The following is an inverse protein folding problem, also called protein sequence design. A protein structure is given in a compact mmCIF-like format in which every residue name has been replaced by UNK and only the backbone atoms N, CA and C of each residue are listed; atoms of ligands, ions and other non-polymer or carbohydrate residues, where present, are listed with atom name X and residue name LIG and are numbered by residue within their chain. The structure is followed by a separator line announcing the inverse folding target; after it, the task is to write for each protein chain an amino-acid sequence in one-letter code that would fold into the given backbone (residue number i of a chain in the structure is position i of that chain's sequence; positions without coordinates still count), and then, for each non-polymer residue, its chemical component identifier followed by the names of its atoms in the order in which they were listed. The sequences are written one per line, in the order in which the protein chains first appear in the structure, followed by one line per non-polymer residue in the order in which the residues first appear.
data_IF_776101290345
#
_entry.id   IF_776101290345
#
_cell.length_a   1.000
_cell.length_b   1.000
_cell.length_c   1.000
_cell.angle_alpha   90.00
_cell.angle_beta   90.00
_cell.angle_gamma   90.00
#
_symmetry.space_group_name_H-M   'P 1'
#
loop_
_entity.id
_entity.type
_entity.pdbx_description
1 polymer ?
#
# COMPACT_ATOMS: atom_id res chain seq x y z
N UNK A 1 30.86 2.99 9.26
CA UNK A 1 30.69 1.94 8.27
C UNK A 1 29.34 1.10 8.81
N UNK A 2 28.20 1.46 8.27
CA UNK A 2 27.09 1.33 9.18
C UNK A 2 26.96 0.11 7.93
N UNK A 3 26.75 -0.85 8.08
CA UNK A 3 26.99 -2.69 7.84
C UNK A 3 25.19 -2.89 7.68
N UNK A 4 24.45 -2.41 6.08
CA UNK A 4 23.62 -2.23 6.36
C UNK A 4 22.97 -3.47 6.35
N UNK A 5 21.69 -4.22 7.23
CA UNK A 5 21.46 -5.33 7.59
C UNK A 5 20.89 -5.77 6.30
N UNK A 6 21.23 -6.78 5.67
CA UNK A 6 20.91 -7.34 4.75
C UNK A 6 19.29 -7.65 4.62
N UNK A 7 18.80 -6.71 3.47
CA UNK A 7 17.03 -7.05 3.46
C UNK A 7 16.82 -8.25 3.08
N UNK A 8 15.52 -8.54 3.74
CA UNK A 8 14.74 -9.70 3.18
C UNK A 8 13.60 -9.30 1.95
N UNK A 9 13.01 -9.63 1.19
CA UNK A 9 12.38 -9.34 -0.17
C UNK A 9 11.45 -10.78 -0.19
N UNK A 10 10.33 -10.83 -0.48
CA UNK A 10 9.24 -11.47 -1.54
C UNK A 10 8.55 -11.19 -2.20
N UNK A 11 8.88 -12.05 -3.35
CA UNK A 11 7.75 -11.77 -4.29
C UNK A 11 6.90 -12.93 -4.73
N UNK A 12 5.71 -12.64 -5.25
CA UNK A 12 4.65 -13.10 -5.10
C UNK A 12 4.20 -13.31 -6.39
N UNK A 13 4.38 -14.25 -7.56
CA UNK A 13 3.87 -13.79 -8.87
C UNK A 13 3.53 -15.14 -9.57
N UNK A 14 2.56 -15.36 -10.77
CA UNK A 14 2.49 -16.95 -11.25
C UNK A 14 3.94 -16.65 -12.63
N UNK A 15 4.43 -15.43 -12.51
CA UNK A 15 5.20 -15.58 -14.32
C UNK A 15 6.23 -15.51 -13.59
N UNK A 16 7.15 -16.75 -14.27
CA UNK A 16 8.59 -16.89 -13.37
C UNK A 16 9.57 -16.20 -13.79
N UNK A 17 9.34 -15.67 -15.45
CA UNK A 17 10.61 -14.57 -15.91
C UNK A 17 10.51 -13.25 -15.56
N UNK A 18 9.17 -13.14 -15.03
CA UNK A 18 8.67 -11.58 -14.32
C UNK A 18 9.87 -11.51 -12.89
N UNK A 19 9.29 -12.69 -11.90
CA UNK A 19 10.14 -13.10 -10.63
C UNK A 19 11.51 -12.62 -11.11
N UNK A 20 11.96 -13.57 -12.19
CA UNK A 20 13.20 -13.12 -11.83
C UNK A 20 13.56 -11.95 -12.27
N UNK A 21 13.17 -10.60 -13.04
CA UNK A 21 13.52 -9.68 -13.48
C UNK A 21 13.68 -8.72 -12.39
N UNK A 22 12.13 -9.04 -11.31
CA UNK A 22 11.92 -8.16 -10.36
C UNK A 22 12.90 -8.27 -9.43
N UNK A 23 13.54 -9.71 -9.33
CA UNK A 23 14.51 -10.20 -8.34
C UNK A 23 15.82 -8.95 -8.42
N UNK A 24 16.12 -9.09 -9.71
CA UNK A 24 17.49 -8.07 -10.06
C UNK A 24 17.26 -6.45 -9.50
N UNK A 25 16.26 -6.29 -10.00
CA UNK A 25 15.70 -5.09 -9.88
C UNK A 25 15.94 -3.88 -8.16
N UNK A 26 15.14 -5.75 -7.60
CA UNK A 26 15.29 -5.86 -6.27
C UNK A 26 16.55 -5.18 -5.65
N UNK A 27 17.56 -6.13 -5.56
CA UNK A 27 18.50 -6.30 -5.39
C UNK A 27 19.81 -5.35 -5.68
N UNK A 28 19.51 -4.65 -6.99
CA UNK A 28 20.35 -3.39 -7.91
C UNK A 28 19.59 -2.04 -7.19
N UNK A 29 18.29 -1.85 -6.74
CA UNK A 29 17.78 -0.82 -6.30
C UNK A 29 17.92 -0.80 -5.29
N UNK A 30 17.20 -1.49 -3.90
CA UNK A 30 16.96 -1.75 -3.11
C UNK A 30 17.93 -1.97 -1.93
N UNK A 31 19.59 -2.47 -2.39
CA UNK A 31 20.54 -3.11 -1.87
C UNK A 31 20.35 -4.61 -1.54
N UNK A 32 21.63 -4.59 -1.08
CA UNK A 32 21.99 -6.28 -0.94
C UNK A 32 20.96 -7.11 -0.09
N UNK A 33 20.32 -8.38 -0.25
CA UNK A 33 19.35 -8.73 0.34
C UNK A 33 19.23 -10.52 -0.05
N UNK A 34 18.42 -10.62 0.83
CA UNK A 34 17.69 -12.28 0.63
C UNK A 34 15.93 -12.13 -0.54
N UNK A 35 16.04 -12.76 -1.87
CA UNK A 35 14.36 -12.73 -2.45
C UNK A 35 14.03 -13.92 -1.84
N UNK A 36 13.01 -14.38 -2.07
CA UNK A 36 12.14 -15.56 -1.69
C UNK A 36 11.02 -15.42 -2.77
N UNK A 37 10.79 -16.38 -3.34
CA UNK A 37 9.55 -16.39 -4.63
C UNK A 37 8.81 -16.80 -4.52
N UNK A 38 7.51 -17.31 -4.77
CA UNK A 38 6.25 -17.76 -4.55
C UNK A 38 5.45 -17.80 -5.46
N UNK A 39 5.07 -18.74 -6.07
CA UNK A 39 3.88 -18.86 -7.46
C UNK A 39 2.50 -18.92 -7.02
N UNK A 40 2.18 -19.10 -6.34
CA UNK A 40 0.70 -18.65 -5.37
C UNK A 40 0.63 -18.34 -4.02
N UNK A 41 -0.78 -17.85 -3.83
CA UNK A 41 -1.25 -17.79 -2.12
C UNK A 41 -0.42 -19.20 -1.03
N UNK A 42 -1.02 -19.59 -1.82
CA UNK A 42 -0.15 -21.02 -0.82
C UNK A 42 1.13 -20.63 0.02
N UNK A 43 1.81 -20.59 -1.18
CA UNK A 43 3.55 -20.75 -1.21
C UNK A 43 4.04 -19.05 -0.14
N UNK A 44 3.46 -17.99 -0.60
CA UNK A 44 3.16 -16.85 -0.35
C UNK A 44 3.17 -16.78 0.94
N UNK A 45 1.66 -17.58 1.73
CA UNK A 45 1.65 -17.52 2.87
C UNK A 45 2.64 -18.16 3.76
N UNK A 46 3.25 -19.56 3.21
CA UNK A 46 4.08 -20.27 3.88
C UNK A 46 5.27 -19.59 3.98
N UNK A 47 5.93 -19.01 2.73
CA UNK A 47 7.05 -17.91 2.62
C UNK A 47 7.22 -16.81 4.20
N UNK A 48 6.05 -16.45 4.51
CA UNK A 48 5.34 -15.38 5.41
C UNK A 48 5.55 -15.74 6.54
N UNK A 49 5.12 -16.87 6.95
CA UNK A 49 5.14 -17.57 8.09
C UNK A 49 6.58 -17.75 9.04
N UNK A 50 7.66 -17.81 8.34
CA UNK A 50 9.26 -17.81 8.27
C UNK A 50 9.66 -16.78 8.99
N UNK A 51 10.39 -16.79 9.71
CA UNK A 51 10.82 -15.51 10.70
C UNK A 51 12.52 -15.62 10.01
N UNK A 52 13.34 -14.12 9.97
CA UNK A 52 12.62 -12.95 10.07
C UNK A 52 11.24 -12.01 8.77
N UNK A 53 11.08 -11.55 9.67
CA UNK A 53 9.90 -10.75 8.94
C UNK A 53 10.16 -10.40 7.80
N UNK A 54 9.66 -10.32 6.44
CA UNK A 54 10.35 -9.53 5.31
C UNK A 54 10.53 -7.91 5.26
N UNK A 55 11.01 -7.33 4.77
CA UNK A 55 10.73 -5.82 4.92
C UNK A 55 10.06 -5.44 3.40
N UNK A 56 9.57 -6.05 2.79
CA UNK A 56 8.69 -5.98 1.35
C UNK A 56 8.52 -7.43 0.65
N UNK A 57 7.25 -7.18 0.66
CA UNK A 57 6.28 -8.44 0.21
C UNK A 57 5.84 -8.15 -1.50
N UNK A 58 5.85 -8.24 -2.40
CA UNK A 58 5.46 -7.54 -3.87
C UNK A 58 4.50 -9.26 -4.15
N UNK A 59 3.33 -8.48 -4.33
CA UNK A 59 2.24 -10.09 -4.61
C UNK A 59 1.78 -9.16 -6.42
N UNK A 60 1.69 -10.32 -7.16
CA UNK A 60 0.71 -9.96 -8.03
C UNK A 60 -1.02 -10.05 -8.03
N UNK A 61 -1.94 -9.12 -8.30
CA UNK A 61 -3.13 -9.44 -8.31
C UNK A 61 -4.06 -10.61 -8.51
N UNK A 62 -3.09 -10.98 -9.75
CA UNK A 62 -3.89 -12.46 -10.79
C UNK A 62 -3.47 -13.38 -10.62
N UNK A 63 -2.68 -13.57 -9.38
CA UNK A 63 -1.86 -14.89 -9.33
C UNK A 63 -2.60 -16.03 -9.09
N UNK A 64 -2.68 -17.46 -9.19
CA UNK A 64 -3.33 -18.08 -8.41
C UNK A 64 -3.75 -18.56 -6.65
N UNK A 65 -4.78 -18.11 -6.33
CA UNK A 65 -5.37 -18.32 -5.43
C UNK A 65 -5.68 -16.62 -4.72
N UNK A 66 -5.56 -15.57 -5.55
CA UNK A 66 -5.86 -13.83 -5.45
C UNK A 66 -7.64 -13.88 -5.37
N UNK A 67 -7.69 -12.87 -4.80
CA UNK A 67 -8.80 -12.80 -4.79
C UNK A 67 -8.93 -11.07 -4.72
N UNK A 68 -8.45 -10.47 -5.64
CA UNK A 68 -7.92 -8.94 -5.65
C UNK A 68 -7.47 -8.59 -4.63
N UNK A 69 -8.60 -7.22 -3.58
CA UNK A 69 -7.72 -6.70 -2.24
C UNK A 69 -8.53 -7.18 -1.48
N UNK A 70 -9.65 -8.36 -1.68
CA UNK A 70 -10.00 -9.19 -0.11
C UNK A 70 -8.37 -10.05 0.14
N UNK A 71 -8.06 -10.66 -0.61
CA UNK A 71 -6.54 -11.29 0.19
C UNK A 71 -5.51 -10.49 0.30
N UNK A 72 -5.47 -9.46 -0.10
CA UNK A 72 -4.55 -8.35 -0.37
C UNK A 72 -5.26 -7.77 1.48
N UNK A 73 -6.16 -7.67 1.80
CA UNK A 73 -6.79 -7.21 3.02
C UNK A 73 -6.67 -8.58 4.21
N UNK A 74 -6.47 -9.88 4.13
CA UNK A 74 -6.32 -11.08 4.51
C UNK A 74 -5.42 -11.06 4.95
N UNK A 75 -3.81 -10.83 3.96
CA UNK A 75 -2.38 -10.99 4.49
C UNK A 75 -2.15 -9.99 5.64
N UNK A 76 -3.00 -8.27 5.22
CA UNK A 76 -2.53 -7.13 6.06
C UNK A 76 -3.05 -7.55 7.32
N UNK A 77 -4.27 -8.36 7.49
CA UNK A 77 -4.65 -8.39 8.87
C UNK A 77 -3.71 -10.04 9.84
N UNK A 78 -3.08 -10.78 9.02
CA UNK A 78 -2.67 -11.44 9.51
C UNK A 78 -1.17 -11.14 9.98
N UNK A 79 -0.47 -10.49 8.77
CA UNK A 79 0.85 -10.17 9.10
C UNK A 79 0.71 -8.15 9.02
N UNK A 80 0.32 -7.32 10.00
CA UNK A 80 0.14 -6.10 10.06
C UNK A 80 1.50 -5.67 10.07
N UNK A 81 2.62 -5.66 10.15
CA UNK A 81 3.59 -4.99 10.15
C UNK A 81 4.33 -5.20 8.87
N UNK A 82 4.21 -6.27 7.98
CA UNK A 82 4.74 -6.14 7.01
C UNK A 82 3.89 -5.58 5.83
N UNK A 83 5.42 -5.02 4.85
CA UNK A 83 4.55 -4.17 3.46
C UNK A 83 4.29 -4.53 2.40
N UNK A 84 3.20 -4.85 2.41
CA UNK A 84 2.51 -5.24 0.73
C UNK A 84 2.74 -4.54 -0.23
N UNK A 85 3.11 -4.76 -1.42
CA UNK A 85 2.82 -3.96 -2.47
C UNK A 85 2.17 -5.01 -3.71
N UNK A 86 1.33 -4.09 -4.19
CA UNK A 86 0.27 -4.86 -5.58
C UNK A 86 1.49 -4.60 -6.45
N UNK A 87 1.57 -5.57 -7.03
CA UNK A 87 2.07 -5.31 -8.63
C UNK A 87 0.79 -6.17 -9.59
N UNK A 88 1.07 -5.27 -10.96
CA UNK A 88 -0.07 -5.79 -12.14
C UNK A 88 -0.16 -5.41 -13.39
N UNK A 89 -0.66 -6.32 -14.07
CA UNK A 89 -0.34 -5.62 -15.47
C UNK A 89 -2.52 -4.47 -15.57
N UNK A 90 -2.99 -4.94 -14.52
CA UNK A 90 -3.79 -4.09 -14.93
C UNK A 90 -3.49 -2.69 -14.22
N UNK A 91 -4.31 -1.64 -14.98
CA UNK A 91 -4.02 0.27 -15.00
C UNK A 91 -5.46 0.70 -14.18
N UNK A 92 -6.63 -0.16 -14.10
CA UNK A 92 -8.05 -0.29 -13.56
C UNK A 92 -8.03 0.48 -12.06
N UNK A 93 -8.63 1.80 -12.46
CA UNK A 93 -8.95 2.60 -11.52
C UNK A 93 -9.39 1.74 -9.62
N UNK A 94 -10.68 0.81 -10.08
CA UNK A 94 -10.89 0.04 -8.92
C UNK A 94 -10.11 -0.62 -8.44
N UNK A 95 -8.82 -1.26 -9.25
CA UNK A 95 -8.17 -2.49 -9.09
C UNK A 95 -7.02 -1.76 -7.67
N UNK A 96 -6.71 -0.52 -8.56
CA UNK A 96 -5.60 0.37 -7.25
C UNK A 96 -5.48 0.64 -6.24
N UNK A 97 -7.31 1.24 -6.17
CA UNK A 97 -8.57 1.88 -5.00
C UNK A 97 -8.74 0.76 -4.21
N UNK A 98 -9.04 -0.45 -4.63
CA UNK A 98 -9.26 -1.92 -3.82
C UNK A 98 -7.62 -2.29 -3.02
N UNK A 99 -6.77 -2.03 -3.71
CA UNK A 99 -5.81 -2.64 -2.82
C UNK A 99 -4.89 -1.81 -2.08
N UNK A 100 -4.92 -0.30 -2.39
CA UNK A 100 -4.40 0.35 -1.33
C UNK A 100 -5.82 0.64 -0.18
N UNK A 101 -6.90 0.53 -0.38
CA UNK A 101 -8.18 0.57 0.78
C UNK A 101 -7.90 -0.82 1.15
N UNK A 102 -7.23 -1.90 0.64
CA UNK A 102 -6.83 -2.81 1.72
C UNK A 102 -5.76 -3.26 2.51
N UNK A 103 -4.70 -1.72 2.53
CA UNK A 103 -3.65 -1.68 3.21
C UNK A 103 -2.51 -1.86 2.61
N UNK A 104 -2.60 -1.70 1.09
CA UNK A 104 -1.35 -2.23 0.29
C UNK A 104 -0.39 -0.85 0.49
N UNK A 105 0.97 -0.68 1.01
CA UNK A 105 1.59 0.47 0.44
C UNK A 105 1.96 0.51 -0.37
N UNK A 106 1.62 -0.02 -2.07
CA UNK A 106 1.47 0.39 -3.35
C UNK A 106 1.01 -0.24 -4.16
N UNK A 107 0.61 0.44 -5.21
CA UNK A 107 0.43 -0.21 -6.40
C UNK A 107 0.82 -0.11 -7.77
N UNK A 108 2.17 -1.05 -7.78
CA UNK A 108 2.73 -0.41 -9.39
C UNK A 108 2.31 -1.05 -10.68
N UNK A 109 2.58 -0.47 -11.27
CA UNK A 109 1.96 -1.30 -12.74
C UNK A 109 2.77 -1.96 -12.72
N UNK A 110 2.76 -3.07 -14.12
CA UNK A 110 4.20 -3.96 -14.53
C UNK A 110 4.73 -3.43 -15.76
N UNK A 111 4.17 -2.54 -16.49
CA UNK A 111 4.07 -1.82 -17.38
C UNK A 111 5.40 -0.63 -17.09
N UNK A 112 5.53 -0.53 -15.56
CA UNK A 112 6.47 1.01 -15.52
C UNK A 112 7.81 0.54 -15.84
N UNK A 113 8.51 1.30 -15.60
CA UNK A 113 9.80 1.42 -16.53
C UNK A 113 11.03 1.20 -15.52
N UNK A 114 11.77 0.12 -15.33
CA UNK A 114 12.67 -0.48 -14.54
C UNK A 114 13.23 0.85 -13.21
N UNK A 115 13.50 1.82 -14.33
CA UNK A 115 14.08 2.65 -13.16
C UNK A 115 13.08 3.82 -11.74
N UNK A 116 11.83 3.59 -12.41
CA UNK A 116 10.26 3.90 -11.98
C UNK A 116 10.05 3.28 -10.77
N UNK A 117 10.12 1.60 -11.36
CA UNK A 117 9.75 0.55 -10.43
C UNK A 117 10.78 0.64 -9.10
N UNK A 118 12.15 1.03 -9.55
CA UNK A 118 13.40 1.00 -7.60
C UNK A 118 12.87 2.39 -7.10
N UNK A 119 12.26 3.65 -7.63
CA UNK A 119 11.99 4.54 -6.95
C UNK A 119 10.71 4.26 -6.08
N UNK A 120 9.85 3.77 -6.97
CA UNK A 120 8.92 3.32 -5.89
C UNK A 120 8.90 2.14 -4.78
N UNK A 121 9.38 1.58 -5.19
CA UNK A 121 10.17 0.44 -4.21
C UNK A 121 11.11 0.97 -3.25
N UNK A 122 11.67 2.10 -3.56
CA UNK A 122 12.65 2.72 -2.25
C UNK A 122 11.52 3.73 -1.47
N UNK A 123 10.88 4.38 -2.08
CA UNK A 123 9.67 5.52 -1.91
C UNK A 123 8.70 4.74 -0.61
N UNK A 124 8.42 3.59 -0.85
CA UNK A 124 7.56 2.06 0.00
C UNK A 124 8.39 1.87 1.22
N UNK A 125 9.97 1.48 0.84
CA UNK A 125 10.32 1.05 1.98
C UNK A 125 11.13 2.01 3.22
N UNK A 126 11.11 3.38 2.39
CA UNK A 126 11.36 4.48 3.54
C UNK A 126 9.53 4.97 3.98
N UNK A 127 8.93 4.13 3.91
CA UNK A 127 7.40 4.43 5.26
C UNK A 127 6.45 5.31 3.76
N UNK A 128 7.04 5.84 2.23
CA UNK A 128 5.90 5.90 1.87
C UNK A 128 4.55 5.52 1.25
N UNK A 129 3.47 5.84 0.93
CA UNK A 129 2.69 5.19 -0.14
C UNK A 129 2.95 5.31 -1.49
N UNK A 130 3.03 4.36 -2.70
CA UNK A 130 2.89 4.12 -4.21
C UNK A 130 1.96 4.44 -4.52
N UNK A 131 1.02 5.04 -5.67
CA UNK A 131 0.45 4.92 -6.70
C UNK A 131 0.26 5.39 -7.86
N UNK A 132 -0.27 4.85 -9.39
CA UNK A 132 -0.27 5.56 -10.04
C UNK A 132 -0.66 6.74 -10.55
N UNK A 133 -0.25 7.87 -11.40
CA UNK A 133 -0.42 9.44 -11.80
C UNK A 133 -2.03 8.89 -11.74
N UNK A 134 -2.76 8.01 -12.49
CA UNK A 134 -3.51 7.89 -13.14
C UNK A 134 -5.03 7.94 -12.09
N UNK A 135 -4.24 8.07 -10.56
CA UNK A 135 -5.26 8.18 -9.53
C UNK A 135 -5.34 9.88 -9.00
N UNK A 136 -4.42 10.36 -9.65
CA UNK A 136 -4.05 11.90 -9.45
C UNK A 136 -4.78 12.97 -10.38
N UNK A 137 -5.27 12.80 -11.64
CA UNK A 137 -5.42 13.51 -12.44
C UNK A 137 -7.42 13.48 -12.58
N UNK A 138 -8.35 12.82 -11.99
CA UNK A 138 -9.61 13.13 -11.80
C UNK A 138 -10.10 13.00 -10.34
N UNK A 139 -10.77 14.34 -10.25
CA UNK A 139 -11.68 14.32 -8.81
C UNK A 139 -13.04 14.58 -10.06
N UNK A 140 -14.06 13.37 -10.16
CA UNK A 140 -15.31 13.67 -10.92
C UNK A 140 -15.90 11.99 -11.07
N UNK A 141 -17.18 11.93 -9.82
CA UNK A 141 -17.86 10.86 -10.61
C UNK A 141 -17.83 9.60 -9.47
N UNK A 142 -17.63 9.74 -8.14
CA UNK A 142 -17.99 8.46 -7.31
C UNK A 142 -19.68 8.73 -6.87
N UNK A 143 -20.32 7.15 -7.12
CA UNK A 143 -22.08 6.83 -6.69
C UNK A 143 -22.02 7.19 -5.19
N UNK A 144 -23.17 7.46 -4.91
CA UNK A 144 -23.06 7.84 -3.16
C UNK A 144 -23.75 6.72 -2.47
N UNK A 145 -22.70 6.65 -1.42
CA UNK A 145 -23.35 5.55 -0.02
C UNK A 145 -24.04 6.44 1.12
N UNK A 146 -25.06 5.57 1.68
CA UNK A 146 -25.14 6.57 3.05
C UNK A 146 -24.99 6.33 4.06
N UNK A 147 -24.96 6.75 5.18
CA UNK A 147 -24.10 7.12 6.57
C UNK A 147 -24.23 5.70 7.55
N UNK A 148 -23.06 4.75 8.13
CA UNK A 148 -23.57 4.06 8.66
C UNK A 148 -22.47 4.00 10.02
N UNK A 149 -22.75 3.61 11.27
CA UNK A 149 -21.88 3.85 12.51
C UNK A 149 -20.30 3.36 12.07
N UNK A 150 -19.65 4.04 13.00
CA UNK A 150 -18.53 3.59 13.52
C UNK A 150 -18.76 2.36 14.04
N UNK A 151 -17.65 1.72 13.27
CA UNK A 151 -16.88 0.38 14.12
C UNK A 151 -15.33 0.54 14.66
N UNK A 152 -15.30 0.53 15.87
CA UNK A 152 -14.53 0.50 16.12
C UNK A 152 -12.90 -0.02 16.17
N UNK A 153 -13.24 -1.16 15.26
CA UNK A 153 -11.66 -2.02 14.66
C UNK A 153 -11.23 -1.58 13.33
N UNK A 154 -12.06 -0.58 13.16
CA UNK A 154 -11.37 0.43 11.96
C UNK A 154 -9.61 1.02 12.08
N UNK A 155 -9.61 1.21 13.34
CA UNK A 155 -8.50 1.66 13.58
C UNK A 155 -7.24 0.79 13.43
N UNK A 156 -7.61 -0.54 13.39
CA UNK A 156 -6.76 -1.68 13.50
C UNK A 156 -6.65 -2.05 12.03
N UNK A 157 -7.21 -1.70 10.85
CA UNK A 157 -7.01 -1.66 9.54
C UNK A 157 -6.78 -0.78 9.12
N UNK A 158 -6.08 0.66 9.68
CA UNK A 158 -5.40 1.69 9.14
C UNK A 158 -3.82 1.18 9.09
N UNK A 159 -3.17 1.70 8.69
CA UNK A 159 -1.84 1.33 8.04
C UNK A 159 -1.31 3.07 9.48
N UNK A 160 0.09 2.64 9.82
CA UNK A 160 0.72 3.79 10.94
C UNK A 160 0.84 4.86 10.40
N UNK A 161 0.77 5.14 8.96
CA UNK A 161 1.16 5.92 8.51
C UNK A 161 -0.01 7.02 7.78
N UNK A 162 -1.24 6.21 7.62
CA UNK A 162 -2.79 6.49 7.76
C UNK A 162 -3.41 6.90 8.72
N UNK A 163 -2.79 6.33 9.65
CA UNK A 163 -3.51 6.90 11.00
C UNK A 163 -2.97 8.35 11.46
N UNK A 164 -1.47 8.33 10.68
CA UNK A 164 -0.44 9.79 11.00
C UNK A 164 -1.37 10.86 10.33
N UNK A 165 -1.67 10.54 8.66
CA UNK A 165 -2.15 11.34 8.01
C UNK A 165 -3.71 11.87 8.83
N UNK A 166 -4.45 10.75 9.23
CA UNK A 166 -5.48 10.84 9.84
C UNK A 166 -5.83 11.99 11.04
N UNK A 167 -4.90 11.48 11.94
CA UNK A 167 -4.89 12.73 13.03
C UNK A 167 -4.43 14.16 12.42
N UNK A 168 -3.41 14.11 11.26
CA UNK A 168 -3.23 15.80 11.19
C UNK A 168 -4.72 16.44 9.87
N UNK A 169 -5.28 15.31 9.47
CA UNK A 169 -6.53 15.82 8.69
C UNK A 169 -7.37 15.80 10.19
N UNK A 170 -7.55 15.63 11.27
CA UNK A 170 -8.90 15.59 12.32
C UNK A 170 -8.44 16.97 12.86
N UNK A 171 -6.61 17.45 12.50
CA UNK A 171 -6.57 18.65 13.19
C UNK A 171 -6.69 19.86 12.73
N UNK A 172 -7.52 19.84 10.85
CA UNK A 172 -7.63 20.98 10.18
C UNK A 172 -6.43 21.34 8.94
N UNK A 173 -5.60 20.10 9.29
CA UNK A 173 -4.38 20.76 8.55
C UNK A 173 -4.56 20.42 7.16
N UNK A 174 -4.27 21.01 5.87
CA UNK A 174 -4.23 20.97 4.12
C UNK A 174 -3.20 19.90 3.97
N UNK A 175 -3.54 19.60 2.95
CA UNK A 175 -2.38 18.47 2.16
C UNK A 175 -1.16 19.03 2.30
N UNK A 176 -0.91 20.04 1.66
CA UNK A 176 0.80 20.59 2.12
C UNK A 176 1.11 21.05 3.41
N UNK A 177 0.30 21.10 4.05
CA UNK A 177 1.03 21.08 5.47
C UNK A 177 0.86 19.90 6.23
N UNK A 178 0.66 18.70 5.67
CA UNK A 178 0.61 17.02 6.28
C UNK A 178 1.27 17.28 5.53
N UNK A 179 1.79 16.99 4.07
CA UNK A 179 2.90 16.78 3.09
C UNK A 179 4.31 17.15 4.25
N UNK A 180 4.39 18.57 4.12
CA UNK A 180 5.48 18.88 5.02
C UNK A 180 6.13 18.08 6.47
N UNK A 181 4.43 17.95 7.42
CA UNK A 181 4.91 17.75 8.29
C UNK A 181 5.40 16.17 8.57
N UNK A 182 5.01 15.54 7.54
CA UNK A 182 5.47 13.76 7.48
C UNK A 182 6.44 13.72 6.46
N UNK A 183 6.88 14.35 5.88
CA UNK A 183 7.99 14.51 4.55
C UNK A 183 7.60 13.80 3.50
N UNK A 184 6.75 14.47 2.82
CA UNK A 184 6.30 13.36 1.55
C UNK A 184 5.17 14.57 0.94
N UNK A 185 5.25 13.74 -0.53
CA UNK A 185 4.35 14.79 -1.35
C UNK A 185 3.16 14.99 -1.21
N UNK A 186 2.43 16.18 -1.45
CA UNK A 186 1.13 16.42 -1.29
C UNK A 186 0.01 15.48 -2.28
N UNK A 187 1.15 14.67 -3.27
CA UNK A 187 0.40 13.26 -4.16
C UNK A 187 0.22 12.53 -3.40
N UNK A 188 1.21 12.13 -2.83
CA UNK A 188 1.22 10.92 -1.47
C UNK A 188 0.36 11.37 -0.83
N UNK A 189 -0.01 12.57 0.01
CA UNK A 189 -1.25 12.77 1.12
C UNK A 189 -2.43 12.62 0.54
N UNK A 190 -2.48 12.87 -1.28
CA UNK A 190 -4.15 12.58 -1.44
C UNK A 190 -4.29 11.06 -1.56
N UNK A 191 -3.43 10.13 -2.05
CA UNK A 191 -3.43 8.41 -2.17
C UNK A 191 -3.87 8.39 -0.60
N UNK A 192 -2.99 9.16 0.82
CA UNK A 192 -3.51 8.29 1.91
C UNK A 192 -4.97 8.63 2.21
N UNK A 193 -5.34 9.90 2.13
CA UNK A 193 -6.26 10.40 2.39
C UNK A 193 -7.82 9.35 1.05
N UNK A 194 -7.33 9.27 0.06
CA UNK A 194 -8.43 8.46 -0.71
C UNK A 194 -8.91 6.95 -0.34
N UNK A 195 -7.72 6.72 0.02
CA UNK A 195 -7.33 5.11 0.86
C UNK A 195 -8.39 5.29 2.19
N UNK A 196 -7.71 6.36 3.03
CA UNK A 196 -8.52 6.38 4.53
C UNK A 196 -10.04 6.90 4.47
N UNK A 197 -10.27 7.29 3.43
CA UNK A 197 -12.06 7.91 2.97
C UNK A 197 -13.00 6.49 2.56
N UNK A 198 -11.71 6.11 1.80
CA UNK A 198 -12.84 4.24 1.85
C UNK A 198 -12.77 3.68 2.89
N UNK A 199 -11.92 3.52 3.61
CA UNK A 199 -11.99 2.42 4.98
C UNK A 199 -12.67 2.92 5.82
N UNK A 200 -12.37 4.44 6.27
CA UNK A 200 -13.67 5.03 6.92
C UNK A 200 -14.89 5.32 6.50
N UNK A 201 -15.78 5.21 5.00
CA UNK A 201 -16.92 4.40 4.14
C UNK A 201 -17.22 6.00 4.64
N UNK A 202 -16.54 7.41 4.24
CA UNK A 202 -16.97 8.78 4.06
C UNK A 202 -16.50 9.53 2.49
N UNK A 203 -17.53 10.55 2.36
CA UNK A 203 -16.88 10.72 0.88
C UNK A 203 -16.43 12.07 0.48
N UNK A 204 -16.39 12.80 1.75
CA UNK A 204 -15.72 13.95 1.45
C UNK A 204 -14.66 14.42 2.86
N UNK A 205 -13.89 15.33 2.56
CA UNK A 205 -13.18 15.77 3.81
C UNK A 205 -13.63 16.03 4.89
N UNK A 206 -14.63 16.63 5.15
CA UNK A 206 -15.71 17.23 6.23
C UNK A 206 -16.08 15.93 6.91
N UNK A 207 -16.36 14.84 6.51
CA UNK A 207 -17.02 13.44 6.98
C UNK A 207 -15.87 12.88 7.60
N UNK A 208 -14.48 12.90 6.89
CA UNK A 208 -13.20 12.13 7.35
C UNK A 208 -12.72 12.84 8.54
N UNK A 209 -12.93 14.29 8.75
CA UNK A 209 -12.78 15.22 10.32
C UNK A 209 -13.32 15.05 10.94
N UNK A 210 -15.11 14.66 10.63
CA UNK A 210 -16.09 14.51 11.88
C UNK A 210 -15.92 13.02 12.70
N UNK A 211 -15.52 11.85 11.58
CA UNK A 211 -15.02 10.75 11.86
C UNK A 211 -13.81 10.83 12.77
N UNK A 212 -12.69 11.17 12.00
CA UNK A 212 -11.35 11.11 13.15
C UNK A 212 -11.66 11.44 14.32
N UNK A 213 -12.46 12.91 14.75
CA UNK A 213 -12.85 13.95 15.76
C UNK A 213 -13.66 12.58 16.92
N UNK A 214 -14.39 11.87 16.20
CA UNK A 214 -14.98 10.62 16.82
C UNK A 214 -14.07 9.61 17.44
N UNK A 215 -12.58 9.51 17.05
CA UNK A 215 -11.97 8.31 17.23
C UNK A 215 -11.04 9.09 18.03
N UNK A 216 -11.11 10.08 18.80
CA UNK A 216 -10.34 10.57 20.02
C UNK A 216 -8.93 10.26 19.35
N UNK A 217 -8.61 11.61 17.99
CA UNK A 217 -7.65 11.24 17.52
C UNK A 217 -7.15 12.68 17.16
#
# INVERSE_FOLDING_TARGET
MNVGMARKFVIADDHALFRTGLRLLLLEGCGPGEVLEASNVQELRALLAIEPAPDLVVVDLFMPGMNGGVTVKDLRQMWPSMRFVVMSASEERRHVLDALGAGAFGYIPKSLEPASMIQAFQQILSGGIYAPTLLLTEQAGAPEPSPTAIDPQIMQTLTPRQCEVLRLLGKGQANKEIARALDISEGTVKIHLAAIFRLLDVRNRTEAVLKASALDL
#
